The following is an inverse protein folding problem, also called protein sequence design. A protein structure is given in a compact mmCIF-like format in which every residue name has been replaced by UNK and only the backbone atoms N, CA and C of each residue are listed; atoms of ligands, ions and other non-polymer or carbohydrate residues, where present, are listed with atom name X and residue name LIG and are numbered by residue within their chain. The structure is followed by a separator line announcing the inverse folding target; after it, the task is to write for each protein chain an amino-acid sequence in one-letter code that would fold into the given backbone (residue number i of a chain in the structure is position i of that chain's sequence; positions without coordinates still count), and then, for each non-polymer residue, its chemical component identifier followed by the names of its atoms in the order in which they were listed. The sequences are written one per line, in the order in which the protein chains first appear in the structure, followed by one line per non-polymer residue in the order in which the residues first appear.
data_IF_163591483348
#
_entry.id   IF_163591483348
#
_cell.length_a   1.000
_cell.length_b   1.000
_cell.length_c   1.000
_cell.angle_alpha   90.00
_cell.angle_beta   90.00
_cell.angle_gamma   90.00
#
_symmetry.space_group_name_H-M   'P 1'
#
loop_
_entity.id
_entity.type
_entity.pdbx_description
1 polymer ?
#
# COMPACT_ATOMS: atom_id res chain seq x y z
N UNK A 1 -19.81 12.90 7.01
CA UNK A 1 -21.05 12.07 6.28
C UNK A 1 -21.61 11.52 7.79
N UNK A 2 -23.34 11.38 7.58
CA UNK A 2 -24.23 11.41 8.47
C UNK A 2 -24.22 9.85 9.25
N UNK A 3 -24.50 10.23 10.51
CA UNK A 3 -23.92 8.86 11.54
C UNK A 3 -25.33 8.22 11.14
N UNK A 4 -26.53 8.46 10.60
CA UNK A 4 -27.51 7.72 9.68
C UNK A 4 -27.29 7.07 8.89
N UNK A 5 -25.80 6.83 7.98
CA UNK A 5 -25.63 6.15 7.07
C UNK A 5 -24.75 5.09 7.55
N UNK A 6 -23.57 5.32 8.27
CA UNK A 6 -23.05 4.39 8.59
C UNK A 6 -23.38 3.61 10.07
N UNK A 7 -24.58 3.83 10.29
CA UNK A 7 -25.91 2.77 11.07
C UNK A 7 -26.70 2.19 10.21
N UNK A 8 -26.52 2.71 8.53
CA UNK A 8 -27.18 1.64 8.14
C UNK A 8 -26.73 0.39 7.57
N UNK A 9 -25.04 0.98 7.44
CA UNK A 9 -24.30 0.25 6.50
C UNK A 9 -24.05 -1.50 7.68
N UNK A 10 -23.53 -0.44 9.10
CA UNK A 10 -24.16 -1.63 10.36
C UNK A 10 -24.68 -2.14 10.03
N UNK A 11 -25.85 -1.90 10.36
CA UNK A 11 -27.02 -2.61 10.67
C UNK A 11 -27.59 -3.64 9.05
N UNK A 12 -27.50 -3.02 7.68
CA UNK A 12 -26.63 -4.23 6.85
C UNK A 12 -26.11 -5.14 6.51
N UNK A 13 -24.71 -4.87 7.83
CA UNK A 13 -23.75 -5.72 7.81
C UNK A 13 -24.11 -6.48 9.02
N UNK A 14 -24.63 -6.13 9.88
CA UNK A 14 -24.86 -7.17 11.09
C UNK A 14 -26.21 -8.18 10.77
N UNK A 15 -26.92 -7.96 9.37
CA UNK A 15 -28.23 -9.03 8.56
C UNK A 15 -27.45 -9.50 7.91
N UNK A 16 -26.12 -9.30 7.32
CA UNK A 16 -25.40 -10.25 6.24
C UNK A 16 -24.64 -11.26 7.47
N UNK A 17 -24.05 -10.85 8.59
CA UNK A 17 -23.43 -11.66 9.31
C UNK A 17 -24.02 -12.91 9.88
N UNK A 18 -25.36 -12.44 10.59
CA UNK A 18 -26.40 -13.15 10.95
C UNK A 18 -26.53 -14.44 10.35
N UNK A 19 -26.88 -14.33 8.57
CA UNK A 19 -26.86 -15.15 8.10
C UNK A 19 -26.10 -16.04 7.34
N UNK A 20 -24.43 -15.79 7.88
CA UNK A 20 -22.72 -16.28 7.46
C UNK A 20 -23.07 -17.57 8.84
N UNK A 21 -23.49 -17.41 9.38
CA UNK A 21 -23.01 -17.68 11.19
C UNK A 21 -22.10 -17.28 11.93
N UNK A 22 -22.14 -15.82 11.39
CA UNK A 22 -20.99 -14.96 12.74
C UNK A 22 -22.03 -14.05 13.61
N UNK A 23 -21.35 -14.41 14.53
CA UNK A 23 -22.15 -13.75 16.24
C UNK A 23 -21.07 -12.79 16.61
N UNK A 24 -20.21 -11.86 16.08
CA UNK A 24 -19.32 -11.06 16.52
C UNK A 24 -20.23 -9.61 16.75
N UNK A 25 -19.59 -9.16 18.16
CA UNK A 25 -20.26 -7.82 18.33
C UNK A 25 -19.51 -6.94 17.68
N UNK A 26 -20.08 -5.79 16.97
CA UNK A 26 -19.91 -4.43 16.59
C UNK A 26 -20.08 -3.53 17.49
N UNK A 27 -18.91 -2.68 17.47
CA UNK A 27 -19.39 -1.24 18.33
C UNK A 27 -18.31 0.17 17.48
N UNK A 28 -19.54 1.06 17.51
CA UNK A 28 -18.94 2.15 16.70
C UNK A 28 -18.61 3.12 17.94
N UNK A 29 -17.08 3.33 17.60
CA UNK A 29 -16.44 4.63 18.54
C UNK A 29 -16.95 5.94 18.15
N UNK A 30 -18.35 6.48 18.86
CA UNK A 30 -18.56 8.00 18.86
C UNK A 30 -17.17 8.77 19.35
N UNK A 31 -17.03 9.95 18.51
CA UNK A 31 -16.10 11.24 19.57
C UNK A 31 -16.89 11.92 20.76
N UNK A 32 -16.79 11.20 21.73
CA UNK A 32 -17.41 11.67 22.93
C UNK A 32 -17.36 13.30 22.31
N UNK A 33 -18.28 13.57 22.57
CA UNK A 33 -18.21 15.29 22.49
C UNK A 33 -18.39 15.77 24.68
N UNK A 34 -17.73 16.32 24.65
CA UNK A 34 -16.99 16.39 26.28
C UNK A 34 -18.19 17.48 26.29
N UNK A 35 -19.57 16.85 26.63
CA UNK A 35 -19.90 18.33 26.79
C UNK A 35 -19.93 18.65 28.58
N UNK A 36 -18.91 20.26 28.43
CA UNK A 36 -18.51 20.84 29.67
C UNK A 36 -19.08 21.05 30.72
N UNK A 37 -18.72 20.07 31.75
CA UNK A 37 -19.80 20.09 32.92
C UNK A 37 -19.24 21.65 33.66
N UNK A 38 -19.95 22.90 33.42
CA UNK A 38 -20.03 23.61 34.13
C UNK A 38 -19.93 23.77 35.45
N UNK A 39 -18.63 23.51 36.41
CA UNK A 39 -18.78 23.90 37.66
C UNK A 39 -17.90 25.38 38.08
N UNK A 40 -18.97 26.17 38.60
CA UNK A 40 -18.36 27.46 39.57
C UNK A 40 -17.63 27.25 40.63
N UNK A 41 -16.47 28.32 40.19
CA UNK A 41 -15.49 28.57 40.89
C UNK A 41 -14.95 29.79 40.79
N UNK A 42 -15.45 30.96 41.81
CA UNK A 42 -15.18 32.34 41.77
C UNK A 42 -13.44 32.30 42.13
N UNK A 43 -13.44 33.52 41.90
CA UNK A 43 -12.63 34.52 42.73
C UNK A 43 -10.75 33.61 42.88
N UNK A 44 -9.84 33.92 42.73
CA UNK A 44 -8.40 34.83 43.71
C UNK A 44 -7.62 34.75 42.01
N UNK A 45 -6.90 36.16 42.05
CA UNK A 45 -5.68 36.59 41.84
C UNK A 45 -4.45 36.30 42.67
N UNK A 46 -3.55 36.05 42.70
CA UNK A 46 -2.35 36.61 42.81
C UNK A 46 -0.94 36.20 42.34
N UNK A 47 -0.14 36.70 41.44
CA UNK A 47 1.30 36.50 40.96
C UNK A 47 1.96 36.99 42.51
N UNK A 48 3.29 37.33 43.21
CA UNK A 48 4.28 37.54 41.45
C UNK A 48 5.67 36.72 41.86
N UNK A 49 6.30 36.77 41.39
CA UNK A 49 8.23 37.12 41.64
C UNK A 49 9.08 36.08 41.30
N UNK A 50 10.11 36.14 40.59
CA UNK A 50 11.43 36.20 40.84
C UNK A 50 12.72 34.95 41.18
N UNK A 51 13.62 35.14 40.61
CA UNK A 51 14.76 35.30 39.94
C UNK A 51 15.86 34.28 39.89
N UNK A 52 16.86 34.73 38.69
CA UNK A 52 18.15 33.57 38.83
C UNK A 52 18.73 33.64 37.61
N UNK A 53 19.73 34.65 37.94
CA UNK A 53 20.51 34.35 36.44
C UNK A 53 22.09 33.75 37.21
N UNK A 54 22.99 34.23 36.01
CA UNK A 54 24.51 33.17 35.81
C UNK A 54 24.76 32.49 35.53
N UNK A 55 25.80 32.48 34.29
CA UNK A 55 27.01 32.64 33.55
C UNK A 55 27.98 31.52 34.33
N UNK A 56 29.19 31.32 33.48
CA UNK A 56 29.57 31.77 33.06
C UNK A 56 30.80 30.50 32.44
N UNK A 57 31.72 31.17 31.30
CA UNK A 57 33.17 30.18 30.95
C UNK A 57 33.97 29.00 31.09
N UNK A 58 33.91 28.20 30.04
CA UNK A 58 35.53 28.72 28.52
C UNK A 58 36.40 27.54 28.84
N UNK A 59 36.93 27.17 28.00
CA UNK A 59 38.03 27.26 27.45
C UNK A 59 38.74 26.19 26.36
N UNK A 60 38.89 26.38 25.07
CA UNK A 60 39.42 25.71 24.12
C UNK A 60 41.32 25.44 24.35
N UNK A 61 41.91 24.43 23.92
CA UNK A 61 42.76 25.10 22.71
C UNK A 61 42.32 23.89 21.36
N UNK A 62 42.90 24.39 20.54
CA UNK A 62 43.43 23.98 18.98
C UNK A 62 44.64 23.27 18.91
N UNK A 63 44.98 22.44 17.96
CA UNK A 63 44.71 22.31 16.72
C UNK A 63 45.46 21.62 16.08
N UNK A 64 45.09 20.47 15.48
CA UNK A 64 46.43 19.73 14.48
C UNK A 64 45.71 18.85 13.15
N UNK A 65 46.17 19.66 12.04
CA UNK A 65 45.69 19.12 10.64
C UNK A 65 45.49 17.69 10.31
N UNK A 66 44.94 17.16 9.39
CA UNK A 66 45.08 17.41 7.84
C UNK A 66 43.84 17.04 7.15
N UNK A 67 43.70 17.92 5.52
CA UNK A 67 42.55 17.39 5.03
C UNK A 67 42.61 16.19 4.32
N UNK A 68 41.65 15.70 3.51
CA UNK A 68 41.23 15.65 2.47
C UNK A 68 39.55 15.63 1.60
N UNK A 69 39.53 16.64 0.66
CA UNK A 69 39.14 16.53 -0.43
C UNK A 69 37.52 16.68 -0.30
N UNK A 70 37.00 17.77 -0.18
CA UNK A 70 35.62 18.14 -0.26
C UNK A 70 34.97 17.55 -1.61
N UNK A 71 34.01 16.03 -1.16
CA UNK A 71 32.71 15.99 -2.03
C UNK A 71 31.55 16.10 -1.80
N UNK A 72 30.76 17.52 -1.74
CA UNK A 72 29.58 18.14 -1.46
C UNK A 72 27.97 17.12 -1.71
N UNK A 73 27.87 16.16 -0.89
CA UNK A 73 26.69 15.19 -1.17
C UNK A 73 25.36 16.36 -0.26
N UNK A 74 24.37 16.60 -0.36
CA UNK A 74 23.75 17.62 0.07
C UNK A 74 23.29 16.58 1.91
N UNK A 75 23.54 17.08 2.62
CA UNK A 75 22.66 16.93 3.85
C UNK A 75 21.48 17.06 4.07
N UNK A 76 20.90 16.27 4.32
CA UNK A 76 18.91 16.08 4.27
C UNK A 76 19.16 16.06 5.76
N UNK A 77 18.17 17.87 6.26
CA UNK A 77 17.96 18.05 7.30
C UNK A 77 16.79 17.32 8.02
N UNK A 78 17.41 16.67 9.52
CA UNK A 78 16.32 15.83 9.92
C UNK A 78 14.78 16.52 9.68
N UNK A 79 14.13 16.15 9.13
CA UNK A 79 12.70 16.64 9.32
C UNK A 79 11.81 14.88 9.40
N UNK A 80 11.20 14.95 10.34
CA UNK A 80 10.09 13.38 10.08
C UNK A 80 9.45 13.80 9.43
N UNK A 81 9.23 12.57 8.64
CA UNK A 81 8.20 12.40 6.90
C UNK A 81 6.47 12.65 7.83
N UNK A 82 6.27 13.80 7.96
CA UNK A 82 5.06 14.13 7.92
C UNK A 82 3.83 13.07 7.05
N UNK A 83 3.24 12.34 6.77
CA UNK A 83 2.19 11.46 6.48
C UNK A 83 2.46 12.00 4.89
N UNK A 84 2.90 11.40 4.36
CA UNK A 84 2.81 11.82 2.75
C UNK A 84 1.12 10.77 2.99
N UNK A 85 0.21 11.90 2.87
CA UNK A 85 -0.77 11.69 2.51
C UNK A 85 -0.75 11.71 1.21
N UNK A 86 -0.87 10.56 0.26
CA UNK A 86 -1.45 10.49 -1.05
C UNK A 86 -2.98 11.59 -1.16
N UNK A 87 -2.57 12.31 -2.06
CA UNK A 87 -3.39 13.62 -2.13
C UNK A 87 -5.27 12.95 -2.18
N UNK A 88 -6.19 12.88 -1.56
CA UNK A 88 -6.85 12.08 -1.05
C UNK A 88 -7.99 11.50 -2.60
N UNK A 89 -7.51 10.46 -2.81
CA UNK A 89 -8.08 10.13 -3.86
C UNK A 89 -9.72 10.43 -4.86
N UNK A 90 -9.15 11.59 -5.28
CA UNK A 90 -10.44 12.30 -5.45
C UNK A 90 -11.56 11.41 -6.23
N UNK A 91 -12.87 10.88 -5.66
CA UNK A 91 -13.44 9.70 -5.68
C UNK A 91 -14.08 10.25 -7.31
N UNK A 92 -13.27 10.04 -8.33
CA UNK A 92 -14.27 10.02 -9.65
C UNK A 92 -14.78 9.20 -9.77
N UNK A 93 -16.48 9.63 -10.20
CA UNK A 93 -17.14 8.40 -10.15
C UNK A 93 -17.55 8.13 -11.73
N UNK A 94 -17.66 6.57 -12.28
CA UNK A 94 -17.54 6.80 -13.70
C UNK A 94 -19.18 6.98 -14.08
N UNK A 95 -19.10 7.67 -15.48
CA UNK A 95 -20.34 8.63 -15.66
C UNK A 95 -21.62 7.40 -16.13
N UNK A 96 -20.98 5.89 -15.87
CA UNK A 96 -21.48 4.75 -16.07
C UNK A 96 -21.25 4.82 -17.73
N UNK A 97 -20.88 5.08 -18.52
CA UNK A 97 -21.11 5.38 -20.11
C UNK A 97 -19.83 4.44 -20.45
N UNK A 98 -19.93 3.06 -20.89
CA UNK A 98 -18.94 2.84 -21.59
C UNK A 98 -19.50 2.73 -22.86
N UNK A 99 -17.90 3.07 -23.40
CA UNK A 99 -17.75 3.43 -25.02
C UNK A 99 -17.19 2.24 -25.92
N UNK A 100 -16.98 2.24 -26.95
CA UNK A 100 -15.88 1.24 -27.73
C UNK A 100 -15.16 2.16 -28.39
N UNK A 101 -13.98 1.77 -28.89
CA UNK A 101 -12.63 2.47 -29.68
C UNK A 101 -13.15 1.58 -31.17
N UNK A 102 -12.53 2.21 -32.22
CA UNK A 102 -13.00 1.65 -33.60
C UNK A 102 -11.93 0.22 -33.68
N UNK A 103 -10.74 0.13 -32.52
CA UNK A 103 -9.74 -0.62 -32.73
C UNK A 103 -10.40 -2.19 -31.44
N UNK A 104 -11.92 -1.77 -30.86
CA UNK A 104 -12.76 -2.81 -30.42
C UNK A 104 -12.19 -2.66 -28.68
N UNK A 105 -11.30 -1.99 -27.81
CA UNK A 105 -11.55 -1.74 -26.63
C UNK A 105 -12.25 -0.68 -26.31
N UNK A 106 -13.14 -1.24 -25.19
CA UNK A 106 -14.22 -0.58 -23.81
C UNK A 106 -13.23 0.05 -22.73
N UNK A 107 -14.27 1.39 -22.85
CA UNK A 107 -13.25 2.35 -21.84
C UNK A 107 -14.64 3.21 -21.14
N UNK A 108 -13.91 4.00 -19.71
CA UNK A 108 -14.99 4.64 -18.89
C UNK A 108 -14.87 6.07 -19.23
N UNK A 109 -15.84 6.92 -19.46
CA UNK A 109 -15.83 8.23 -18.97
C UNK A 109 -16.15 8.47 -17.53
N UNK A 110 -15.14 9.54 -17.17
CA UNK A 110 -15.43 9.76 -16.15
C UNK A 110 -16.05 11.52 -15.49
N UNK A 111 -16.48 11.78 -14.66
CA UNK A 111 -17.34 13.07 -14.11
C UNK A 111 -16.03 14.39 -14.79
N UNK A 112 -14.88 14.07 -14.31
CA UNK A 112 -13.87 15.00 -14.72
C UNK A 112 -13.20 15.11 -16.01
N UNK A 113 -14.48 14.17 -17.35
CA UNK A 113 -13.73 14.44 -18.44
C UNK A 113 -12.41 13.68 -19.04
N UNK A 114 -12.25 12.80 -18.02
CA UNK A 114 -11.04 11.57 -18.34
C UNK A 114 -11.66 10.10 -18.77
N UNK A 115 -10.69 9.50 -18.90
CA UNK A 115 -10.95 8.20 -19.99
C UNK A 115 -10.20 6.92 -19.52
N UNK A 116 -10.77 5.99 -19.08
CA UNK A 116 -9.55 4.63 -18.73
C UNK A 116 -10.52 3.65 -19.35
N UNK A 117 -9.31 2.70 -19.94
CA UNK A 117 -9.49 1.70 -20.32
C UNK A 117 -10.13 0.94 -19.95
N UNK A 118 -10.83 -0.29 -20.10
CA UNK A 118 -10.93 -1.12 -18.64
C UNK A 118 -11.80 -2.47 -19.40
N UNK A 119 -11.90 -2.69 -20.96
CA UNK A 119 -11.13 -4.13 -21.36
C UNK A 119 -11.40 -4.00 -22.93
N UNK A 120 -10.73 -5.32 -23.69
CA UNK A 120 -10.66 -5.66 -24.43
C UNK A 120 -10.76 -6.73 -25.29
N UNK A 121 -11.48 -6.70 -26.12
CA UNK A 121 -11.67 -7.86 -27.61
C UNK A 121 -10.84 -8.38 -27.68
N UNK A 122 -10.08 -9.46 -27.18
CA UNK A 122 -8.70 -10.35 -27.54
C UNK A 122 -8.83 -10.84 -29.27
N UNK A 123 -10.04 -11.07 -29.71
CA UNK A 123 -10.74 -11.38 -30.60
C UNK A 123 -10.07 -10.44 -31.88
N UNK A 124 -10.37 -8.97 -31.49
CA UNK A 124 -10.16 -7.76 -32.68
C UNK A 124 -8.93 -7.42 -32.47
N UNK A 125 -8.08 -7.24 -31.28
CA UNK A 125 -7.15 -6.75 -31.11
C UNK A 125 -5.76 -6.88 -32.01
N UNK A 126 -5.71 -6.00 -32.63
CA UNK A 126 -4.07 -6.27 -33.27
C UNK A 126 -2.82 -6.97 -32.99
N UNK A 127 -1.73 -6.90 -33.14
CA UNK A 127 -1.01 -7.68 -32.72
C UNK A 127 -0.33 -6.85 -32.06
N UNK A 128 -0.29 -5.36 -33.16
CA UNK A 128 0.62 -4.11 -32.12
C UNK A 128 -0.63 -3.28 -32.36
N UNK A 129 -0.46 -2.53 -31.04
CA UNK A 129 -1.64 -1.44 -30.46
C UNK A 129 -0.88 -0.13 -30.19
N UNK A 130 -1.70 0.86 -30.61
CA UNK A 130 -1.64 1.78 -30.10
C UNK A 130 -2.49 2.69 -29.65
N UNK A 131 -2.09 3.20 -28.11
CA UNK A 131 -3.74 3.87 -27.57
C UNK A 131 -3.16 4.65 -28.00
N UNK A 132 -4.34 6.22 -28.17
CA UNK A 132 -4.36 7.38 -28.54
C UNK A 132 -4.49 8.43 -27.39
N UNK A 133 -3.75 9.09 -27.13
CA UNK A 133 -3.45 10.46 -26.00
C UNK A 133 -5.13 10.83 -25.35
N UNK A 134 -6.14 10.42 -27.11
CA UNK A 134 -7.24 10.97 -26.50
C UNK A 134 -8.57 9.93 -27.79
N UNK A 135 -9.57 10.03 -26.84
CA UNK A 135 -10.37 8.83 -27.20
C UNK A 135 -11.85 10.12 -26.59
N UNK A 136 -12.83 10.19 -28.17
CA UNK A 136 -13.62 11.46 -28.55
C UNK A 136 -13.42 12.62 -27.73
N UNK A 137 -11.66 12.93 -28.08
CA UNK A 137 -12.05 14.23 -27.87
C UNK A 137 -11.19 14.29 -26.12
N UNK A 138 -11.77 13.37 -25.44
CA UNK A 138 -11.37 13.29 -23.80
C UNK A 138 -9.73 12.70 -23.78
N UNK A 139 -9.46 12.75 -22.43
CA UNK A 139 -7.87 12.61 -22.68
C UNK A 139 -7.75 11.16 -21.75
N UNK A 140 -6.97 10.09 -22.40
CA UNK A 140 -7.03 8.64 -21.70
C UNK A 140 -6.08 8.68 -20.62
N UNK A 141 -6.25 8.37 -19.27
CA UNK A 141 -5.38 8.76 -18.06
C UNK A 141 -5.01 7.71 -17.57
N UNK A 142 -5.52 6.41 -17.93
CA UNK A 142 -5.50 5.05 -17.52
C UNK A 142 -5.62 3.99 -18.30
N UNK A 143 -4.86 2.76 -17.68
CA UNK A 143 -5.49 1.51 -17.95
C UNK A 143 -5.75 0.75 -16.82
N UNK A 144 -6.78 0.39 -16.47
CA UNK A 144 -8.15 0.20 -15.72
C UNK A 144 -7.28 -1.62 -15.28
N UNK A 145 -8.39 -2.34 -14.48
CA UNK A 145 -8.21 -3.25 -13.84
C UNK A 145 -8.65 -4.35 -15.30
N UNK A 146 -7.93 -5.62 -15.21
CA UNK A 146 -8.46 -6.17 -16.35
C UNK A 146 -8.01 -5.97 -17.72
N UNK A 147 -7.60 -4.89 -18.28
CA UNK A 147 -7.95 -3.88 -19.60
C UNK A 147 -7.77 -4.75 -20.34
N UNK A 148 -6.53 -5.38 -20.60
CA UNK A 148 -5.90 -6.28 -21.69
C UNK A 148 -5.42 -7.54 -20.93
N UNK A 149 -6.36 -8.20 -20.11
CA UNK A 149 -6.23 -9.20 -19.19
C UNK A 149 -6.33 -10.71 -20.63
N UNK A 150 -5.11 -11.37 -20.91
CA UNK A 150 -5.49 -12.02 -21.66
C UNK A 150 -5.34 -12.01 -23.19
N UNK A 151 -4.63 -10.78 -23.25
CA UNK A 151 -4.40 -10.57 -24.83
C UNK A 151 -3.36 -11.21 -25.50
N UNK A 152 -3.59 -12.83 -25.87
CA UNK A 152 -2.41 -13.47 -26.32
C UNK A 152 -2.02 -13.17 -27.79
N UNK A 153 -2.39 -12.63 -28.12
CA UNK A 153 -2.26 -12.35 -29.37
C UNK A 153 -1.17 -10.70 -29.63
N UNK A 154 -1.42 -9.99 -28.48
CA UNK A 154 -0.81 -8.82 -28.44
C UNK A 154 0.73 -9.13 -28.06
N UNK A 155 1.61 -8.13 -29.37
CA UNK A 155 2.99 -8.36 -29.60
C UNK A 155 3.17 -7.38 -28.64
N UNK A 156 3.29 -5.93 -29.35
CA UNK A 156 3.65 -4.68 -28.95
C UNK A 156 2.39 -3.81 -28.18
N UNK A 157 2.16 -2.99 -27.07
CA UNK A 157 1.46 -1.65 -27.54
C UNK A 157 2.73 -0.45 -27.21
N UNK A 158 1.96 0.47 -27.60
CA UNK A 158 2.44 1.81 -26.91
C UNK A 158 1.50 2.44 -26.38
N UNK A 159 1.45 2.90 -25.05
CA UNK A 159 1.03 3.61 -24.12
C UNK A 159 1.18 5.47 -24.37
N UNK A 160 0.06 6.46 -24.34
CA UNK A 160 0.81 7.63 -23.82
C UNK A 160 0.83 8.49 -22.76
N UNK A 161 1.69 9.16 -23.16
CA UNK A 161 1.61 9.78 -21.45
C UNK A 161 1.09 10.99 -21.26
N UNK A 162 -0.29 10.80 -21.44
CA UNK A 162 -1.28 11.39 -20.48
C UNK A 162 -1.73 9.85 -19.69
N UNK A 163 -1.39 8.87 -20.07
CA UNK A 163 -1.48 7.69 -18.60
C UNK A 163 -0.91 8.20 -17.78
N UNK A 164 -1.20 7.84 -16.70
CA UNK A 164 -0.89 8.15 -15.23
C UNK A 164 -0.70 6.72 -14.00
N UNK A 165 -1.86 5.96 -14.81
CA UNK A 165 -2.38 4.57 -14.24
C UNK A 165 -2.22 3.46 -15.03
N UNK A 166 -1.57 2.28 -14.30
CA UNK A 166 -1.86 0.97 -14.95
C UNK A 166 -1.92 -0.19 -13.94
N UNK A 167 -3.38 -0.59 -14.00
CA UNK A 167 -4.09 -0.71 -12.68
C UNK A 167 -3.99 -2.35 -12.44
N UNK A 168 -4.19 -3.05 -11.57
CA UNK A 168 -4.20 -4.21 -11.09
C UNK A 168 -4.57 -5.33 -12.59
N UNK A 169 -3.84 -6.26 -12.67
CA UNK A 169 -4.39 -7.30 -13.91
C UNK A 169 -4.08 -6.70 -15.21
N UNK A 170 -3.23 -5.61 -15.16
CA UNK A 170 -4.29 -4.49 -16.92
C UNK A 170 -3.66 -5.17 -18.26
N UNK A 171 -2.57 -5.83 -17.65
CA UNK A 171 -2.22 -6.81 -19.09
C UNK A 171 -1.52 -8.46 -18.68
N UNK A 172 -2.14 -8.59 -17.77
CA UNK A 172 -1.87 -10.25 -16.81
C UNK A 172 -2.07 -11.20 -18.10
N UNK A 173 -1.10 -12.26 -17.97
CA UNK A 173 -1.07 -13.22 -19.31
C UNK A 173 -1.02 -12.40 -20.51
N UNK A 174 -0.82 -11.54 -20.84
CA UNK A 174 -0.48 -10.77 -22.46
C UNK A 174 0.62 -11.71 -23.15
N UNK A 175 0.70 -12.72 -23.32
CA UNK A 175 1.94 -13.63 -23.01
C UNK A 175 2.65 -13.89 -24.60
N UNK A 176 1.93 -13.16 -25.65
CA UNK A 176 2.73 -12.79 -26.83
C UNK A 176 3.91 -11.21 -26.54
N UNK A 177 3.04 -10.64 -25.33
CA UNK A 177 4.25 -9.18 -25.42
C UNK A 177 5.59 -9.65 -25.01
N UNK A 178 6.59 -8.68 -26.28
CA UNK A 178 7.30 -9.16 -26.45
C UNK A 178 8.34 -7.41 -25.59
N UNK A 179 7.49 -6.50 -25.54
CA UNK A 179 8.16 -5.23 -25.22
C UNK A 179 7.02 -4.26 -25.15
N UNK A 180 7.05 -3.37 -23.94
CA UNK A 180 6.05 -2.22 -23.64
C UNK A 180 6.96 -1.14 -22.89
N UNK A 181 6.47 -0.20 -23.54
CA UNK A 181 7.33 1.34 -22.55
C UNK A 181 6.51 2.22 -22.21
N UNK A 182 6.71 1.64 -20.78
CA UNK A 182 5.86 2.44 -19.64
C UNK A 182 6.17 3.92 -19.46
N UNK A 183 4.97 5.00 -19.42
CA UNK A 183 5.17 6.13 -19.63
C UNK A 183 5.45 6.66 -18.74
N UNK A 184 6.53 7.68 -18.80
CA UNK A 184 7.04 8.76 -17.53
C UNK A 184 6.08 9.45 -16.78
N UNK A 185 5.02 9.60 -17.06
CA UNK A 185 4.01 9.91 -16.62
C UNK A 185 2.77 9.11 -15.72
N UNK A 186 3.33 7.49 -15.86
CA UNK A 186 2.91 6.35 -14.68
C UNK A 186 3.56 6.76 -13.70
N UNK A 187 3.00 6.64 -12.35
CA UNK A 187 3.54 6.86 -10.87
C UNK A 187 3.19 5.24 -10.18
N UNK A 188 2.46 4.64 -10.38
CA UNK A 188 1.67 3.52 -9.81
C UNK A 188 1.51 2.32 -11.15
N UNK A 189 1.83 0.96 -10.90
CA UNK A 189 2.54 0.10 -11.46
C UNK A 189 0.92 -0.76 -10.70
N UNK A 190 0.20 -1.72 -10.51
CA UNK A 190 -0.95 -2.23 -10.08
C UNK A 190 -0.37 -4.05 -9.38
N UNK A 191 -0.55 -4.70 -8.24
CA UNK A 191 -0.50 -6.03 -8.19
C UNK A 191 -0.82 -6.73 -9.68
N UNK A 192 0.06 -7.76 -9.78
CA UNK A 192 0.06 -9.18 -11.04
C UNK A 192 -0.19 -7.96 -12.37
N UNK A 193 0.09 -6.64 -12.43
CA UNK A 193 -0.58 -5.94 -13.94
C UNK A 193 0.41 -6.38 -14.97
N UNK A 194 0.97 -7.24 -14.96
CA UNK A 194 1.94 -8.21 -16.07
C UNK A 194 2.19 -9.35 -16.11
N UNK A 195 1.76 -10.01 -15.20
CA UNK A 195 1.88 -11.15 -14.49
C UNK A 195 1.65 -12.05 -15.39
N UNK A 196 2.41 -13.17 -15.73
CA UNK A 196 2.40 -14.26 -17.28
C UNK A 196 2.55 -13.64 -18.14
N UNK A 197 3.31 -12.40 -18.61
CA UNK A 197 4.09 -11.83 -19.73
C UNK A 197 5.12 -12.44 -20.01
N UNK A 198 5.15 -14.14 -20.73
CA UNK A 198 6.54 -15.28 -20.68
C UNK A 198 7.27 -14.90 -22.22
N UNK A 199 6.97 -13.61 -23.27
CA UNK A 199 7.34 -13.56 -24.19
C UNK A 199 8.19 -11.87 -23.97
N UNK A 200 8.08 -11.34 -22.36
CA UNK A 200 8.83 -10.01 -22.44
C UNK A 200 10.40 -10.25 -21.84
N UNK A 201 10.51 -9.63 -22.46
CA UNK A 201 12.52 -10.04 -22.43
C UNK A 201 13.09 -8.51 -21.03
N UNK A 202 12.74 -7.77 -21.52
CA UNK A 202 13.58 -6.50 -20.47
C UNK A 202 11.90 -5.77 -20.28
N UNK A 203 12.22 -4.92 -19.31
CA UNK A 203 11.63 -3.26 -18.90
C UNK A 203 12.03 -2.69 -18.20
N UNK A 204 11.78 -1.66 -18.67
CA UNK A 204 12.54 -0.11 -17.78
C UNK A 204 11.07 0.22 -17.58
N UNK A 205 11.45 0.51 -16.13
CA UNK A 205 9.97 1.05 -15.13
C UNK A 205 10.68 2.38 -15.00
N UNK A 206 9.67 3.58 -15.49
CA UNK A 206 10.28 5.12 -15.57
C UNK A 206 10.62 5.55 -13.89
N UNK A 207 11.60 6.18 -13.96
CA UNK A 207 11.98 7.38 -12.62
C UNK A 207 10.84 7.88 -11.96
N UNK A 208 9.30 8.10 -12.63
CA UNK A 208 8.44 8.84 -12.16
C UNK A 208 7.07 7.52 -11.63
N UNK A 209 7.40 6.19 -11.49
CA UNK A 209 6.76 5.09 -10.69
C UNK A 209 7.59 4.58 -9.54
N UNK A 210 6.71 4.96 -8.28
CA UNK A 210 7.32 5.28 -6.89
C UNK A 210 6.16 3.65 -6.12
N UNK A 211 5.54 3.66 -7.01
CA UNK A 211 4.67 2.19 -6.14
C UNK A 211 4.85 1.36 -7.67
N UNK A 212 4.97 0.18 -7.25
CA UNK A 212 4.99 -1.36 -7.85
C UNK A 212 4.16 -2.01 -7.10
N UNK A 213 3.41 -3.19 -7.81
CA UNK A 213 2.52 -3.94 -6.62
C UNK A 213 3.19 -5.31 -6.66
N UNK A 214 2.70 -6.43 -6.01
CA UNK A 214 3.02 -7.56 -5.76
C UNK A 214 2.85 -8.38 -6.89
N UNK A 215 3.64 -9.41 -7.55
CA UNK A 215 3.65 -9.98 -8.41
C UNK A 215 2.89 -9.41 -9.68
N UNK A 216 3.83 -8.36 -9.89
CA UNK A 216 3.58 -7.43 -10.93
C UNK A 216 4.47 -7.74 -12.24
N UNK A 217 5.35 -8.88 -12.31
CA UNK A 217 5.76 -9.20 -13.78
C UNK A 217 5.98 -11.20 -12.95
N UNK A 218 5.45 -11.49 -12.05
CA UNK A 218 5.29 -13.33 -12.20
C UNK A 218 5.45 -13.85 -13.13
N UNK A 219 5.48 -14.79 -13.32
CA UNK A 219 5.77 -15.88 -14.94
C UNK A 219 5.85 -15.24 -15.57
N UNK A 220 6.42 -14.23 -15.33
CA UNK A 220 7.65 -13.52 -17.18
C UNK A 220 8.39 -14.51 -17.46
N UNK A 221 8.49 -15.59 -17.79
CA UNK A 221 9.69 -16.79 -17.77
C UNK A 221 10.79 -15.96 -18.43
N UNK A 222 10.36 -15.53 -19.73
CA UNK A 222 11.91 -14.60 -20.73
C UNK A 222 12.34 -13.42 -19.54
N UNK A 223 11.73 -12.95 -18.98
CA UNK A 223 12.12 -11.58 -18.11
C UNK A 223 13.55 -11.95 -17.70
N UNK A 224 14.52 -10.99 -18.24
CA UNK A 224 16.00 -11.48 -17.71
C UNK A 224 16.55 -10.49 -17.44
N UNK A 225 16.32 -9.10 -17.20
CA UNK A 225 16.38 -7.70 -17.16
C UNK A 225 15.35 -6.60 -16.56
N UNK A 226 15.71 -6.32 -15.54
CA UNK A 226 14.68 -5.25 -15.16
C UNK A 226 15.58 -3.91 -14.92
N UNK A 227 15.01 -2.47 -15.15
CA UNK A 227 15.63 -1.38 -14.66
C UNK A 227 14.53 -0.69 -13.83
N UNK A 228 14.65 -0.85 -12.86
CA UNK A 228 13.88 -0.28 -11.51
C UNK A 228 14.24 1.11 -11.57
N UNK A 229 13.26 2.19 -10.58
CA UNK A 229 13.78 3.80 -10.23
C UNK A 229 14.61 3.45 -8.97
N UNK A 230 15.06 4.08 -8.37
CA UNK A 230 15.47 4.74 -7.37
C UNK A 230 14.68 4.63 -6.02
N UNK A 231 13.47 5.56 -6.35
CA UNK A 231 13.29 5.91 -5.68
C UNK A 231 11.53 5.09 -5.38
N UNK A 232 11.23 4.13 -4.86
CA UNK A 232 9.97 3.41 -4.72
C UNK A 232 9.49 3.62 -3.19
N UNK A 233 8.79 4.44 -3.14
CA UNK A 233 7.73 3.94 -1.94
C UNK A 233 7.09 2.75 -1.92
N UNK A 234 6.82 1.94 -2.74
CA UNK A 234 6.25 0.84 -2.06
C UNK A 234 6.55 0.02 -3.43
N UNK A 235 7.25 -1.71 -2.77
CA UNK A 235 7.34 -2.48 -3.84
C UNK A 235 7.07 -3.77 -3.16
N UNK A 236 5.50 -4.20 -4.05
CA UNK A 236 5.41 -5.57 -3.31
C UNK A 236 6.28 -6.93 -3.24
N UNK A 237 5.78 -7.85 -2.61
CA UNK A 237 6.40 -9.59 -2.79
C UNK A 237 6.76 -9.86 -4.34
N UNK A 238 7.17 -10.59 -4.89
CA UNK A 238 7.44 -11.34 -5.97
C UNK A 238 7.51 -10.44 -7.15
N UNK A 239 7.76 -9.36 -6.89
CA UNK A 239 7.33 -8.37 -8.34
C UNK A 239 8.05 -8.93 -9.72
N UNK A 240 9.27 -9.62 -9.74
CA UNK A 240 10.09 -10.12 -10.92
C UNK A 240 10.52 -11.79 -9.92
N UNK A 241 10.11 -11.99 -11.56
CA UNK A 241 10.89 -14.03 -11.53
C UNK A 241 12.08 -13.94 -10.96
N UNK A 242 12.73 -14.57 -10.22
CA UNK A 242 14.16 -15.08 -9.75
C UNK A 242 15.18 -14.96 -10.56
N UNK A 243 15.30 -15.09 -12.19
CA UNK A 243 16.14 -15.03 -12.92
C UNK A 243 16.15 -13.53 -13.34
N UNK A 244 15.48 -12.30 -12.94
CA UNK A 244 15.69 -11.29 -13.53
C UNK A 244 16.78 -10.74 -12.61
N UNK A 245 17.46 -10.12 -13.39
CA UNK A 245 18.69 -9.22 -13.39
C UNK A 245 17.79 -7.46 -13.22
N UNK A 246 18.02 -7.02 -11.83
CA UNK A 246 17.63 -5.84 -11.37
C UNK A 246 18.74 -4.79 -11.59
N UNK A 247 18.44 -3.88 -12.27
CA UNK A 247 19.25 -2.84 -12.04
C UNK A 247 18.57 -1.55 -12.02
N UNK A 248 19.70 -0.39 -11.85
CA UNK A 248 19.47 1.16 -11.54
C UNK A 248 18.99 1.83 -13.10
N UNK A 249 18.50 3.13 -13.24
CA UNK A 249 18.83 3.82 -14.78
C UNK A 249 20.27 4.29 -15.13
N UNK A 250 20.90 3.87 -14.51
CA UNK A 250 22.36 4.41 -14.59
C UNK A 250 23.27 2.76 -15.19
N UNK A 251 22.38 1.81 -14.93
CA UNK A 251 22.50 0.21 -15.60
C UNK A 251 23.65 -0.07 -14.75
N UNK A 252 23.50 0.04 -13.41
CA UNK A 252 24.18 -0.44 -11.71
C UNK A 252 23.56 -1.57 -11.57
N UNK A 253 23.68 -2.59 -10.99
CA UNK A 253 23.03 -3.80 -10.47
C UNK A 253 22.71 -2.79 -9.22
N UNK A 254 21.54 -3.51 -8.96
CA UNK A 254 20.72 -3.15 -7.61
C UNK A 254 19.92 -4.61 -7.06
N UNK A 255 20.06 -4.97 -6.09
CA UNK A 255 19.26 -5.50 -5.32
C UNK A 255 17.83 -5.09 -5.06
N UNK A 256 16.82 -5.75 -5.16
CA UNK A 256 15.37 -5.10 -4.54
C UNK A 256 14.96 -5.64 -3.13
N UNK A 257 15.33 -6.75 -3.05
CA UNK A 257 15.15 -7.38 -1.73
C UNK A 257 16.34 -7.49 -0.65
N UNK A 258 16.81 -7.11 0.14
CA UNK A 258 17.81 -7.71 0.99
C UNK A 258 16.96 -8.71 2.64
N UNK A 259 17.89 -9.49 2.85
CA UNK A 259 17.82 -10.05 4.29
C UNK A 259 18.36 -9.57 5.55
N UNK A 260 17.39 -9.20 6.53
CA UNK A 260 18.70 -8.84 7.69
C UNK A 260 17.70 -9.85 8.92
N UNK A 261 18.95 -10.56 9.81
CA UNK A 261 18.18 -11.15 10.50
C UNK A 261 17.07 -12.11 9.87
N UNK A 262 15.76 -12.41 10.48
CA UNK A 262 14.65 -13.17 10.11
C UNK A 262 13.39 -12.12 9.65
N UNK A 263 14.01 -11.10 8.58
CA UNK A 263 13.28 -10.72 7.52
C UNK A 263 13.91 -10.20 6.49
N UNK A 264 13.18 -10.54 5.34
CA UNK A 264 13.24 -9.90 4.27
C UNK A 264 12.60 -8.57 4.03
N UNK A 265 13.39 -8.00 3.35
CA UNK A 265 12.82 -6.40 3.02
C UNK A 265 13.36 -5.51 1.65
N UNK A 266 12.29 -4.69 1.09
CA UNK A 266 12.69 -4.07 0.16
C UNK A 266 13.59 -2.88 -0.02
N UNK A 267 14.69 -2.42 -0.52
CA UNK A 267 15.58 -1.12 -0.36
C UNK A 267 14.53 -0.25 -2.00
N UNK A 268 13.81 0.15 -0.81
CA UNK A 268 13.13 1.17 -1.30
C UNK A 268 13.59 2.59 -0.88
N UNK A 269 13.21 4.04 -1.19
CA UNK A 269 13.39 5.17 -0.95
C UNK A 269 14.50 5.42 0.47
N UNK A 270 15.17 5.22 0.52
CA UNK A 270 16.53 5.79 1.65
C UNK A 270 15.96 7.41 1.95
N UNK A 271 15.67 7.52 3.33
CA UNK A 271 16.22 6.27 4.79
C UNK A 271 14.95 5.18 5.14
N UNK A 272 13.87 5.12 3.95
CA UNK A 272 12.89 4.18 4.74
C UNK A 272 12.89 2.64 3.90
N UNK A 273 12.06 1.46 4.50
CA UNK A 273 11.81 0.52 3.56
C UNK A 273 10.75 0.10 3.96
N UNK A 274 10.07 -1.28 4.05
CA UNK A 274 8.78 -1.89 4.03
C UNK A 274 9.48 -3.55 4.18
N UNK A 275 8.90 -4.53 5.43
CA UNK A 275 9.58 -5.66 5.80
C UNK A 275 8.28 -6.16 4.94
N UNK A 276 9.09 -7.16 3.49
CA UNK A 276 8.06 -8.02 2.95
C UNK A 276 7.73 -9.53 2.93
N UNK A 277 8.80 -10.19 3.84
CA UNK A 277 8.87 -11.48 4.20
C UNK A 277 9.36 -11.30 5.56
N UNK A 278 9.06 -12.62 6.70
CA UNK A 278 9.10 -13.21 7.54
C UNK A 278 9.38 -14.04 7.80
N UNK A 279 11.12 -14.79 7.63
CA UNK A 279 11.72 -16.43 7.62
C UNK A 279 11.86 -16.99 9.00
N UNK A 280 11.38 -16.33 9.73
CA UNK A 280 11.83 -16.85 11.38
C UNK A 280 10.73 -17.75 11.92
N UNK A 281 10.92 -18.04 13.34
CA UNK A 281 9.92 -19.15 13.66
C UNK A 281 9.37 -19.00 15.26
N UNK A 282 9.51 -17.73 15.37
CA UNK A 282 9.32 -17.19 16.80
C UNK A 282 8.16 -16.93 16.99
N UNK A 283 7.46 -17.53 18.30
CA UNK A 283 6.07 -17.33 18.49
C UNK A 283 5.76 -16.12 18.96
N UNK A 284 6.89 -15.29 19.09
CA UNK A 284 7.17 -13.97 19.61
C UNK A 284 7.80 -12.56 18.67
N UNK A 285 7.29 -11.85 18.00
CA UNK A 285 8.28 -10.99 16.95
C UNK A 285 7.96 -9.23 17.25
N UNK A 286 8.94 -8.66 17.28
CA UNK A 286 8.96 -7.45 17.28
C UNK A 286 9.33 -7.13 16.26
N UNK A 287 8.95 -6.34 15.02
CA UNK A 287 9.06 -5.25 14.00
C UNK A 287 10.05 -4.29 14.26
N UNK A 288 11.77 -4.71 13.45
CA UNK A 288 12.04 -3.51 14.08
C UNK A 288 12.03 -1.90 13.83
N UNK A 289 11.89 -1.14 14.17
CA UNK A 289 12.09 0.46 13.76
C UNK A 289 12.81 0.38 12.68
N UNK A 290 13.95 0.32 12.22
CA UNK A 290 14.89 0.65 11.51
C UNK A 290 15.80 -0.76 11.10
N UNK A 291 15.80 -0.73 9.81
CA UNK A 291 16.96 -2.23 9.20
C UNK A 291 17.69 -1.74 8.56
N UNK A 292 19.16 -1.88 9.12
CA UNK A 292 20.27 -1.29 7.98
C UNK A 292 20.10 0.45 8.11
N UNK A 293 19.82 0.69 8.90
CA UNK A 293 19.91 2.14 9.12
C UNK A 293 18.15 3.18 8.11
N UNK A 294 17.19 2.23 7.86
CA UNK A 294 16.01 2.68 7.03
C UNK A 294 15.15 2.40 7.90
N UNK A 295 14.16 3.42 8.16
CA UNK A 295 12.70 3.02 9.00
C UNK A 295 12.19 2.52 8.43
N UNK A 296 11.54 1.42 9.27
CA UNK A 296 10.43 0.28 8.20
C UNK A 296 9.08 1.38 8.47
N UNK A 297 8.14 1.29 7.16
CA UNK A 297 7.22 2.57 7.37
C UNK A 297 6.23 1.53 7.09
N UNK A 298 6.30 0.54 6.63
CA UNK A 298 4.87 -1.02 6.54
C UNK A 298 5.60 -2.10 6.34
N UNK A 299 4.70 -2.99 6.29
CA UNK A 299 4.17 -4.59 6.57
C UNK A 299 4.06 -4.88 5.04
N UNK A 300 4.33 -5.58 4.37
CA UNK A 300 4.03 -5.71 3.07
C UNK A 300 3.07 -6.86 3.07
N UNK A 301 2.46 -7.17 1.95
CA UNK A 301 1.47 -8.18 1.84
C UNK A 301 2.56 -9.33 1.94
N UNK A 302 1.61 -10.38 2.55
CA UNK A 302 2.25 -12.03 2.47
C UNK A 302 3.22 -12.14 3.59
N UNK A 303 3.38 -11.15 4.45
CA UNK A 303 4.83 -10.62 5.02
C UNK A 303 5.10 -11.96 6.31
N UNK A 304 4.10 -11.95 6.73
CA UNK A 304 3.74 -12.71 7.70
C UNK A 304 2.47 -14.17 7.59
N UNK A 305 2.49 -14.29 6.52
CA UNK A 305 1.52 -15.33 5.91
C UNK A 305 2.14 -16.68 6.86
N UNK A 306 1.05 -17.86 7.26
CA UNK A 306 1.26 -18.95 7.48
C UNK A 306 1.96 -18.92 8.59
N UNK A 307 2.10 -18.26 8.76
CA UNK A 307 2.92 -18.37 10.47
C UNK A 307 2.27 -18.60 11.64
N UNK A 308 2.28 -19.74 11.66
CA UNK A 308 1.69 -20.44 12.55
C UNK A 308 1.75 -20.61 14.05
N UNK A 309 3.24 -20.30 14.28
CA UNK A 309 3.47 -20.42 15.63
C UNK A 309 3.25 -18.95 16.52
N UNK A 310 3.23 -18.24 15.27
CA UNK A 310 3.28 -17.03 15.94
C UNK A 310 1.94 -16.17 16.96
N UNK A 311 2.01 -16.53 18.35
CA UNK A 311 1.21 -15.73 19.12
C UNK A 311 1.13 -14.56 19.30
N UNK A 312 2.34 -13.72 19.50
CA UNK A 312 2.28 -12.29 18.91
C UNK A 312 2.81 -11.22 18.38
N UNK A 313 2.80 -10.02 18.14
CA UNK A 313 3.62 -9.18 17.29
C UNK A 313 3.78 -7.79 17.69
N UNK A 314 4.78 -7.41 17.96
CA UNK A 314 4.75 -5.60 17.91
C UNK A 314 4.72 -4.94 17.00
N UNK A 315 4.42 -3.85 16.52
CA UNK A 315 4.45 -3.24 15.42
C UNK A 315 4.84 -1.67 16.05
N UNK A 316 6.17 -1.43 15.47
CA UNK A 316 6.84 0.15 15.97
C UNK A 316 6.21 1.29 15.31
N UNK A 317 5.10 2.07 15.74
CA UNK A 317 4.82 3.60 15.58
C UNK A 317 5.72 4.23 14.13
N UNK A 318 6.16 4.18 13.71
CA UNK A 318 6.98 4.03 12.03
C UNK A 318 6.39 3.50 11.42
N UNK A 319 5.49 2.62 11.39
CA UNK A 319 4.61 1.94 10.48
C UNK A 319 3.37 2.79 10.21
N UNK A 320 2.93 2.78 9.06
CA UNK A 320 1.81 3.30 8.11
C UNK A 320 0.64 2.87 7.36
N UNK A 321 1.58 1.37 7.07
CA UNK A 321 0.66 0.47 6.09
C UNK A 321 1.01 -1.17 6.58
N UNK A 322 0.00 -1.34 6.09
CA UNK A 322 0.04 -3.14 6.53
C UNK A 322 -1.04 -3.78 5.53
N UNK A 323 0.18 -4.44 4.83
CA UNK A 323 -0.42 -5.37 3.26
C UNK A 323 -1.05 -5.90 3.49
N UNK A 324 -1.43 -6.58 2.51
CA UNK A 324 -2.86 -7.48 2.33
C UNK A 324 -2.40 -8.97 2.36
N UNK A 325 -3.21 -9.40 3.47
CA UNK A 325 -2.95 -10.90 3.37
C UNK A 325 -1.81 -11.32 4.58
N UNK A 326 -1.16 -10.14 5.40
CA UNK A 326 0.04 -10.17 5.65
C UNK A 326 0.24 -11.01 7.06
N UNK A 327 -1.25 -11.38 7.55
CA UNK A 327 -0.97 -12.49 8.53
C UNK A 327 -1.69 -13.48 8.52
N UNK A 328 -2.79 -13.54 6.99
CA UNK A 328 -3.01 -14.90 6.70
C UNK A 328 -2.98 -16.39 7.62
N UNK A 329 -3.76 -16.59 7.73
CA UNK A 329 -3.25 -18.06 8.45
C UNK A 329 -2.35 -18.05 9.28
N UNK A 330 -2.45 -17.01 10.64
CA UNK A 330 -1.48 -17.13 11.61
C UNK A 330 -2.33 -17.79 12.42
N UNK A 331 -2.61 -18.50 13.06
CA UNK A 331 -3.77 -19.56 13.69
C UNK A 331 -3.26 -19.67 14.85
N UNK A 332 -2.21 -18.99 15.90
CA UNK A 332 -2.28 -18.96 17.00
C UNK A 332 -1.98 -17.50 17.16
N UNK A 333 -2.04 -16.46 16.32
CA UNK A 333 -1.69 -15.26 17.06
C UNK A 333 -3.43 -14.34 17.67
N UNK A 334 -2.66 -14.15 18.70
CA UNK A 334 -3.55 -14.01 19.83
C UNK A 334 -4.21 -12.42 20.34
N UNK A 335 -2.60 -11.74 20.38
CA UNK A 335 -2.95 -10.01 20.32
C UNK A 335 -2.22 -9.54 19.42
N UNK A 336 -2.81 -8.56 18.73
CA UNK A 336 -2.25 -7.60 18.49
C UNK A 336 -2.16 -6.36 18.87
N UNK A 337 -1.45 -5.36 19.08
CA UNK A 337 -1.54 -4.03 19.34
C UNK A 337 -1.30 -3.11 17.66
N UNK A 338 -2.40 -2.71 17.01
CA UNK A 338 -2.00 -1.80 16.11
C UNK A 338 -1.49 -0.33 16.26
N UNK A 339 -0.27 0.20 15.87
CA UNK A 339 -0.32 1.44 16.25
C UNK A 339 -1.35 2.36 15.37
N UNK A 340 -1.51 3.97 16.48
CA UNK A 340 -2.23 4.92 15.57
C UNK A 340 -1.77 5.38 14.53
N UNK A 341 -0.06 5.31 14.11
CA UNK A 341 0.07 5.89 12.57
C UNK A 341 -0.50 5.12 11.62
N UNK A 342 -0.69 3.34 11.95
CA UNK A 342 -1.49 2.94 10.43
C UNK A 342 -2.33 3.47 10.20
N UNK A 343 -2.47 3.85 8.81
CA UNK A 343 -3.75 4.46 8.03
C UNK A 343 -4.22 4.03 6.77
N UNK A 344 -3.13 2.32 6.76
CA UNK A 344 -4.13 1.62 5.62
C UNK A 344 -3.80 -0.12 6.23
N UNK A 345 -4.85 -1.07 6.30
CA UNK A 345 -4.76 -2.37 6.32
C UNK A 345 -5.15 -3.00 5.33
N UNK A 346 -4.86 -3.99 4.70
CA UNK A 346 -4.84 -4.84 3.31
C UNK A 346 -6.10 -5.65 3.69
N UNK A 347 -6.50 -6.07 2.25
CA UNK A 347 -7.38 -7.07 2.23
C UNK A 347 -6.67 -8.67 2.97
N UNK A 348 -7.74 -9.93 3.16
CA UNK A 348 -7.46 -10.77 3.99
C UNK A 348 -6.01 -10.29 5.34
N UNK A 349 -5.98 -9.04 5.48
CA UNK A 349 -4.75 -9.18 6.51
C UNK A 349 -4.36 -10.31 7.38
N UNK A 350 -5.66 -10.18 8.26
CA UNK A 350 -5.69 -10.98 9.21
C UNK A 350 -6.63 -12.41 9.14
N UNK A 351 -7.36 -12.72 7.61
CA UNK A 351 -7.71 -13.76 7.23
C UNK A 351 -6.99 -14.81 8.06
N UNK A 352 -8.08 -16.02 8.49
CA UNK A 352 -7.53 -17.58 9.29
C UNK A 352 -7.18 -17.08 10.71
N UNK A 353 -6.35 -15.53 10.78
CA UNK A 353 -6.38 -15.40 12.48
C UNK A 353 -7.26 -16.39 13.88
N UNK A 354 -7.46 -17.46 13.99
CA UNK A 354 -8.38 -18.14 14.49
C UNK A 354 -8.19 -18.01 15.99
N UNK A 355 -7.62 -17.64 16.32
CA UNK A 355 -7.20 -17.18 17.98
C UNK A 355 -7.11 -16.29 17.97
N UNK A 356 -7.50 -14.80 17.17
CA UNK A 356 -7.03 -13.26 17.54
C UNK A 356 -8.29 -12.70 18.45
N UNK A 357 -7.94 -12.06 19.22
CA UNK A 357 -9.02 -12.01 20.40
C UNK A 357 -9.79 -10.60 20.16
N UNK A 358 -10.58 -9.52 20.54
CA UNK A 358 -10.76 -8.72 20.01
C UNK A 358 -9.91 -7.61 20.42
N UNK A 359 -9.70 -6.76 19.37
CA UNK A 359 -8.80 -6.06 19.48
C UNK A 359 -8.71 -4.45 19.09
N UNK A 360 -8.32 -3.67 18.94
CA UNK A 360 -8.25 -2.03 18.72
C UNK A 360 -7.97 -1.67 17.47
N UNK A 361 -8.89 -1.10 16.59
CA UNK A 361 -8.43 -0.42 15.42
C UNK A 361 -7.98 0.68 15.15
N UNK A 362 -7.34 1.34 14.97
CA UNK A 362 -6.73 3.00 14.36
C UNK A 362 -7.61 3.66 14.17
N UNK A 363 -7.47 4.76 15.21
CA UNK A 363 -8.34 5.51 14.79
C UNK A 363 -7.93 6.73 13.39
N UNK A 364 -7.10 6.21 12.45
CA UNK A 364 -7.19 6.83 11.30
C UNK A 364 -7.76 6.06 9.90
N UNK A 365 -7.92 4.95 9.99
CA UNK A 365 -9.01 4.02 8.64
C UNK A 365 -9.67 4.94 8.54
N UNK A 366 -9.94 4.54 6.96
CA UNK A 366 -11.32 4.96 6.14
C UNK A 366 -11.68 3.92 5.88
N UNK A 367 -11.81 2.94 5.93
CA UNK A 367 -12.24 1.38 5.33
C UNK A 367 -11.38 0.93 6.19
N UNK A 368 -12.25 -0.39 5.91
CA UNK A 368 -12.20 -1.82 6.38
C UNK A 368 -11.94 -2.87 4.64
N UNK A 369 -11.05 -3.54 4.21
CA UNK A 369 -10.75 -4.09 2.87
C UNK A 369 -11.27 -5.30 3.38
N UNK A 370 -11.80 -6.21 1.81
CA UNK A 370 -12.45 -7.36 1.37
C UNK A 370 -11.71 -8.08 2.97
N UNK A 371 -12.60 -9.26 3.32
CA UNK A 371 -12.15 -10.77 3.78
C UNK A 371 -10.74 -10.08 5.17
N UNK A 372 -10.43 -8.42 5.33
CA UNK A 372 -9.90 -8.17 6.70
C UNK A 372 -9.61 -9.12 7.63
N UNK A 373 -10.95 -9.58 8.46
CA UNK A 373 -10.72 -10.34 9.26
C UNK A 373 -11.73 -11.96 9.34
N UNK A 374 -11.45 -11.92 8.17
CA UNK A 374 -12.42 -13.10 8.08
C UNK A 374 -11.78 -14.31 8.21
N UNK A 375 -12.84 -15.79 8.97
CA UNK A 375 -12.55 -16.39 9.78
C UNK A 375 -11.75 -16.27 11.01
N UNK A 376 -11.83 -14.97 11.44
CA UNK A 376 -10.96 -15.01 12.61
C UNK A 376 -12.26 -15.05 13.92
N UNK A 377 -12.22 -16.60 14.37
CA UNK A 377 -13.33 -17.24 15.30
C UNK A 377 -13.59 -16.60 16.71
N UNK A 378 -11.76 -15.74 17.38
CA UNK A 378 -11.70 -16.05 18.62
C UNK A 378 -12.29 -14.58 18.63
N UNK A 379 -12.40 -13.48 17.46
CA UNK A 379 -12.79 -12.52 17.37
C UNK A 379 -14.25 -12.03 17.52
N UNK A 380 -14.61 -11.98 19.26
CA UNK A 380 -15.92 -12.01 19.14
C UNK A 380 -16.30 -10.67 19.51
N UNK A 381 -15.54 -9.59 19.82
CA UNK A 381 -16.09 -7.79 19.34
C UNK A 381 -14.84 -7.28 18.55
N UNK A 382 -15.33 -6.10 18.03
CA UNK A 382 -15.14 -4.85 17.16
C UNK A 382 -14.79 -3.51 17.67
N UNK A 383 -14.38 -2.52 18.06
CA UNK A 383 -14.56 -1.38 17.91
C UNK A 383 -14.57 -0.63 16.47
N UNK A 384 -15.21 0.03 15.98
CA UNK A 384 -14.90 0.54 14.57
C UNK A 384 -15.02 1.82 14.51
N UNK A 385 -13.78 2.71 14.27
CA UNK A 385 -13.48 4.05 14.55
C UNK A 385 -14.18 4.66 13.53
N UNK A 386 -14.87 5.98 14.13
CA UNK A 386 -15.75 7.00 13.44
C UNK A 386 -15.44 7.55 11.88
N UNK A 387 -14.24 7.51 11.94
CA UNK A 387 -13.55 8.04 10.65
C UNK A 387 -13.36 6.26 9.58
N UNK A 388 -13.91 5.66 9.60
CA UNK A 388 -14.29 3.94 8.49
C UNK A 388 -15.28 4.71 8.20
N UNK A 389 -15.49 4.71 6.65
CA UNK A 389 -16.62 4.99 5.69
C UNK A 389 -16.87 3.83 4.91
N UNK A 390 -16.23 2.80 4.71
CA UNK A 390 -16.26 1.69 3.63
C UNK A 390 -16.39 0.52 4.61
N UNK A 391 -16.88 -0.89 4.22
CA UNK A 391 -16.47 -2.15 4.86
C UNK A 391 -16.65 -2.95 3.29
N UNK A 392 -15.58 -3.25 3.50
CA UNK A 392 -15.58 -4.93 2.46
C UNK A 392 -16.29 -6.05 2.54
N UNK A 393 -16.58 -6.85 1.45
CA UNK A 393 -17.21 -7.59 1.32
C UNK A 393 -16.78 -8.75 2.47
N UNK A 394 -17.13 -9.70 2.96
CA UNK A 394 -17.17 -10.66 4.01
C UNK A 394 -15.73 -10.37 5.16
N UNK A 395 -15.43 -9.00 5.17
CA UNK A 395 -14.70 -8.13 6.09
C UNK A 395 -14.68 -8.95 7.33
N UNK A 396 -15.64 -9.86 7.73
CA UNK A 396 -16.00 -10.48 9.50
C UNK A 396 -16.54 -11.10 9.24
N UNK A 397 -16.15 -12.17 7.85
CA UNK A 397 -17.23 -13.51 7.78
C UNK A 397 -16.98 -14.67 8.87
N UNK A 398 -17.59 -15.04 9.29
CA UNK A 398 -17.14 -15.92 10.51
C UNK A 398 -16.32 -15.58 11.25
N UNK A 399 -17.11 -14.71 12.07
CA UNK A 399 -16.17 -14.04 13.64
C UNK A 399 -17.65 -14.54 14.86
N UNK A 400 -16.54 -15.21 15.72
CA UNK A 400 -18.26 -15.47 16.91
C UNK A 400 -18.09 -14.86 17.91
#
# INVERSE_FOLDING_TARGET
MNKKLISVMVALLLILTALAGCSIRIEIVGKKTQAGEVSDASDKATEPAESGTTSVETTEPAASSTSPVETTEPTPSGTTPGAITEPAEKTIKAKGILSTSPEGYMYNLFTDDTIEIIYCDEVKLPAKLIIPEKLDGKKVVAIGEYAFEHCKSLESIEIPLSVTRIDQLAFSYCSSLKSIMIPSSVTKIGDMAFMGCSSLKSIEIPSSVVSIGGSAFEECDSLSEAIVPYRLNHCGADVFPEQTKIKDHNGKDRPLYKTSDDCVYVLLNQPYTVLVDYVGDSKKVSVPEQIDGMTVTGIGGWAFDSCSELESIEIPSSVTDIGEWVFYSCESLQTIEIPSSVTSIGSGAFAYCTSLKPLKMPSSLTDIKNSTFAYCHALSSVEIPSSVTDIGVSAFMSCT
#
